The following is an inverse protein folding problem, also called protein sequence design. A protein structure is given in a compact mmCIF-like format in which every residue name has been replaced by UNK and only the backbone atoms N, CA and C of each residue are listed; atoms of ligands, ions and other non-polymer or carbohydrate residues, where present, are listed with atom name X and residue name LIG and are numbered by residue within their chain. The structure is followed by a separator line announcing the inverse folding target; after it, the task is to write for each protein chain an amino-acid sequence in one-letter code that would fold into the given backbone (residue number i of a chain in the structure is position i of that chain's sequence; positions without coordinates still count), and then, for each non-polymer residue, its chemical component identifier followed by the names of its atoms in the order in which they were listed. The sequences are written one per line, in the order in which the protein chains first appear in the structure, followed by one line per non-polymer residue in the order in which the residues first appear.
data_IF_414365798176
#
_entry.id   IF_414365798176
#
_cell.length_a   1.000
_cell.length_b   1.000
_cell.length_c   1.000
_cell.angle_alpha   90.00
_cell.angle_beta   90.00
_cell.angle_gamma   90.00
#
_symmetry.space_group_name_H-M   'P 1'
#
loop_
_entity.id
_entity.type
_entity.pdbx_description
1 polymer ?
#
# COMPACT_ATOMS: atom_id res chain seq x y z
N UNK A 1 -21.45 -1.71 0.63
CA UNK A 1 -20.14 -0.96 0.94
C UNK A 1 -19.83 0.27 0.56
N UNK A 2 -19.56 1.22 1.60
CA UNK A 2 -19.49 2.44 1.36
C UNK A 2 -18.14 2.89 0.90
N UNK A 3 -17.99 3.18 -0.31
CA UNK A 3 -16.57 3.71 -1.16
C UNK A 3 -16.64 4.78 -0.70
N UNK A 4 -16.01 5.33 -0.49
CA UNK A 4 -15.62 6.82 -0.68
C UNK A 4 -15.53 7.61 -2.06
N UNK A 5 -16.39 8.92 -1.93
CA UNK A 5 -16.44 9.29 -3.15
C UNK A 5 -15.03 10.02 -3.25
N UNK A 6 -15.35 10.26 -4.50
CA UNK A 6 -13.64 11.61 -4.92
C UNK A 6 -14.46 12.87 -4.36
N UNK A 7 -13.24 13.89 -3.37
CA UNK A 7 -13.70 15.62 -3.31
C UNK A 7 -13.72 14.72 -1.69
N UNK A 8 -14.66 13.57 -1.23
CA UNK A 8 -15.06 13.13 0.09
C UNK A 8 -13.81 13.48 1.09
N UNK A 9 -13.98 14.00 2.05
CA UNK A 9 -13.07 14.19 3.02
C UNK A 9 -13.07 12.83 4.48
N UNK A 10 -11.95 12.85 4.55
CA UNK A 10 -11.75 11.73 5.82
C UNK A 10 -10.39 12.02 6.49
N UNK A 11 -10.52 13.07 7.56
CA UNK A 11 -10.03 13.73 8.42
C UNK A 11 -9.23 15.33 7.80
N UNK A 12 -7.96 14.98 7.92
CA UNK A 12 -7.13 15.82 6.62
C UNK A 12 -6.99 15.69 5.38
N UNK A 13 -7.54 14.16 4.97
CA UNK A 13 -7.39 13.95 3.70
C UNK A 13 -8.80 14.22 2.86
N UNK A 14 -8.29 14.56 1.57
CA UNK A 14 -9.26 14.69 0.54
C UNK A 14 -9.34 13.49 -0.66
N UNK A 15 -10.23 12.53 -0.36
CA UNK A 15 -10.53 11.55 -2.07
C UNK A 15 -9.89 12.11 -3.15
N UNK A 16 -9.23 11.70 -3.65
CA UNK A 16 -8.65 12.10 -5.00
C UNK A 16 -9.41 10.81 -6.31
N UNK A 17 -9.30 9.66 -6.28
CA UNK A 17 -10.02 8.33 -7.17
C UNK A 17 -9.42 7.17 -5.86
N UNK A 18 -10.14 5.95 -6.47
CA UNK A 18 -9.71 4.49 -5.84
C UNK A 18 -8.74 3.71 -6.49
N UNK A 19 -7.63 3.50 -6.07
CA UNK A 19 -5.97 2.98 -6.53
C UNK A 19 -6.61 1.73 -6.82
N UNK A 20 -7.51 1.15 -5.74
CA UNK A 20 -7.62 -0.44 -5.10
C UNK A 20 -7.98 -1.01 -4.31
N UNK A 21 -9.70 -1.97 -4.51
CA UNK A 21 -10.00 -2.76 -3.82
C UNK A 21 -9.77 -3.78 -3.13
N UNK A 22 -9.92 -4.17 -2.18
CA UNK A 22 -9.23 -6.00 -1.73
C UNK A 22 -10.62 -6.29 -0.54
N UNK A 23 -10.48 -7.37 -0.05
CA UNK A 23 -11.11 -8.39 0.49
C UNK A 23 -11.11 -7.49 1.64
N UNK A 24 -10.47 -6.76 2.66
CA UNK A 24 -10.23 -6.45 3.61
C UNK A 24 -10.44 -5.04 3.98
N UNK A 25 -10.27 -4.10 2.39
CA UNK A 25 -10.42 -2.50 2.48
C UNK A 25 -10.34 -2.24 0.91
N UNK A 26 -10.01 -0.54 0.77
CA UNK A 26 -9.70 -0.14 -0.25
C UNK A 26 -8.59 1.12 -0.08
N UNK A 27 -7.91 1.46 -0.97
CA UNK A 27 -7.00 2.35 -0.76
C UNK A 27 -7.31 3.35 -2.40
N UNK A 28 -7.01 4.66 -1.83
CA UNK A 28 -7.43 5.50 -2.06
C UNK A 28 -5.98 6.46 -2.38
N UNK A 29 -6.19 7.51 -4.09
CA UNK A 29 -4.98 8.79 -3.53
C UNK A 29 -6.17 9.62 -3.28
N UNK A 30 -5.24 10.04 -2.42
CA UNK A 30 -5.72 11.37 -1.56
C UNK A 30 -4.84 12.43 -1.21
N UNK A 31 -5.62 13.48 -0.92
CA UNK A 31 -4.31 14.89 -0.86
C UNK A 31 -4.79 14.94 0.57
N UNK A 32 -3.48 15.42 1.63
CA UNK A 32 -3.53 15.74 2.35
C UNK A 32 -3.41 17.62 2.60
N UNK A 33 -4.59 17.85 3.26
CA UNK A 33 -4.56 18.98 3.55
C UNK A 33 -3.84 20.04 4.59
N UNK A 34 -3.45 21.15 5.03
CA UNK A 34 -3.11 22.26 3.82
C UNK A 34 -2.08 21.71 3.06
N UNK A 35 -1.32 21.23 3.00
CA UNK A 35 -0.21 20.52 2.08
C UNK A 35 -0.29 20.40 0.74
N UNK A 36 -1.20 19.98 0.32
CA UNK A 36 -1.57 19.18 -0.84
C UNK A 36 -0.82 18.40 -1.32
N UNK A 37 -0.09 17.77 -0.30
CA UNK A 37 0.70 16.55 -0.07
C UNK A 37 -0.01 15.07 -0.65
N UNK A 38 0.53 14.73 -1.71
CA UNK A 38 -0.25 13.62 -1.98
C UNK A 38 0.14 12.24 -1.52
N UNK A 39 -1.08 11.13 -1.34
CA UNK A 39 -0.44 10.29 -0.13
C UNK A 39 -1.63 8.74 -0.55
N UNK A 40 -1.58 7.83 -0.64
CA UNK A 40 -2.53 6.65 -0.38
C UNK A 40 -2.71 6.25 0.91
N UNK A 41 -4.02 6.28 0.69
CA UNK A 41 -5.00 6.11 1.95
C UNK A 41 -5.51 4.59 1.96
N UNK A 42 -5.32 4.05 2.85
CA UNK A 42 -5.95 2.72 2.39
C UNK A 42 -7.29 2.37 4.00
N UNK A 43 -8.63 2.14 3.86
CA UNK A 43 -9.28 1.85 4.59
C UNK A 43 -9.86 0.52 4.97
N UNK A 44 -9.94 0.70 5.97
CA UNK A 44 -10.50 -1.20 6.72
C UNK A 44 -12.40 -0.96 6.28
N UNK A 45 -12.98 -2.05 5.58
CA UNK A 45 -14.34 -1.63 5.13
C UNK A 45 -15.48 -1.95 6.20
N UNK A 46 -16.19 -1.08 6.37
CA UNK A 46 -17.00 -1.20 7.37
C UNK A 46 -17.59 -2.57 8.13
N UNK A 47 -17.35 -3.63 6.98
CA UNK A 47 -17.50 -5.32 7.71
C UNK A 47 -17.03 -5.93 8.95
N UNK A 48 -15.44 -5.72 8.48
CA UNK A 48 -14.68 -5.57 9.04
C UNK A 48 -14.29 -4.39 10.43
N UNK A 49 -14.82 -3.39 10.09
CA UNK A 49 -14.57 -1.99 11.09
C UNK A 49 -15.58 -2.36 12.39
N UNK A 50 -16.42 -3.53 12.33
CA UNK A 50 -16.84 -4.20 13.53
C UNK A 50 -16.31 -5.14 14.59
N UNK A 51 -15.22 -5.56 14.00
CA UNK A 51 -14.76 -6.79 14.31
C UNK A 51 -13.31 -6.04 14.75
N UNK A 52 -13.07 -5.86 16.47
CA UNK A 52 -12.13 -5.51 17.13
C UNK A 52 -10.91 -6.03 16.41
N UNK A 53 -10.56 -7.70 16.33
CA UNK A 53 -9.35 -8.34 16.09
C UNK A 53 -9.18 -7.69 14.79
N UNK A 54 -10.01 -7.55 13.50
CA UNK A 54 -9.36 -6.88 12.43
C UNK A 54 -8.84 -5.26 12.22
N UNK A 55 -9.46 -4.48 13.26
CA UNK A 55 -9.09 -2.97 13.89
C UNK A 55 -7.47 -3.75 14.25
N UNK A 56 -7.72 -4.62 15.29
CA UNK A 56 -5.98 -4.60 15.73
C UNK A 56 -4.82 -4.99 14.64
N UNK A 57 -5.71 -5.67 14.11
CA UNK A 57 -4.70 -6.26 12.72
C UNK A 57 -4.11 -5.30 12.02
N UNK A 58 -5.02 -4.20 11.62
CA UNK A 58 -4.68 -3.37 10.02
C UNK A 58 -3.71 -2.01 11.05
N UNK A 59 -4.39 -2.36 12.19
CA UNK A 59 -3.18 -1.42 12.97
C UNK A 59 -1.71 -1.54 13.45
N UNK A 60 -1.72 -2.87 13.56
CA UNK A 60 -0.59 -3.51 13.99
C UNK A 60 0.45 -3.84 13.23
N UNK A 61 -0.34 -3.70 11.50
CA UNK A 61 0.25 -3.78 10.33
C UNK A 61 1.13 -2.39 9.68
N UNK A 62 0.52 -1.39 10.15
CA UNK A 62 0.80 -0.26 10.18
C UNK A 62 2.28 -0.02 11.38
N UNK A 63 1.84 -0.07 12.07
CA UNK A 63 3.24 -0.33 13.43
C UNK A 63 3.84 -0.82 13.05
N UNK A 64 4.18 -2.65 12.48
CA UNK A 64 4.80 -2.94 12.34
C UNK A 64 6.09 -2.26 10.98
N UNK A 65 4.94 -1.53 9.61
CA UNK A 65 5.75 -1.24 8.85
C UNK A 65 6.78 0.06 9.04
N UNK A 66 5.94 1.06 10.14
CA UNK A 66 6.82 2.25 10.40
C UNK A 66 7.78 1.87 11.31
N UNK A 67 7.91 0.76 11.57
CA UNK A 67 10.00 0.50 12.67
C UNK A 67 10.75 -0.16 11.77
N UNK A 68 10.36 -0.47 10.46
CA UNK A 68 11.04 -0.86 9.03
C UNK A 68 11.57 0.43 8.61
N UNK A 69 12.82 0.56 8.29
CA UNK A 69 13.08 1.56 7.48
C UNK A 69 14.18 1.10 6.48
N UNK A 70 13.84 1.34 4.90
CA UNK A 70 14.36 0.65 3.85
C UNK A 70 13.64 1.31 2.42
N UNK A 71 14.32 1.59 1.72
CA UNK A 71 13.94 2.61 0.52
C UNK A 71 13.20 1.83 -0.34
N UNK A 72 12.95 0.17 -0.57
CA UNK A 72 11.96 -0.52 -0.48
C UNK A 72 10.88 -1.19 0.17
N UNK A 73 10.50 -0.05 1.48
CA UNK A 73 9.56 -0.70 2.11
C UNK A 73 8.32 1.11 2.11
N UNK A 74 7.20 0.32 1.55
CA UNK A 74 6.44 1.57 1.78
C UNK A 74 6.58 2.44 2.88
N UNK A 75 6.17 3.78 3.15
CA UNK A 75 6.37 4.45 3.89
C UNK A 75 5.19 4.85 4.97
N UNK A 76 4.93 4.93 5.87
CA UNK A 76 3.71 4.93 6.65
C UNK A 76 3.51 6.26 7.31
N UNK A 77 2.80 7.57 6.78
CA UNK A 77 3.35 8.41 7.42
C UNK A 77 1.99 8.76 8.88
N UNK A 78 0.37 7.90 8.92
CA UNK A 78 -0.48 8.49 9.37
C UNK A 78 -1.52 7.22 9.70
N UNK A 79 -1.83 7.09 11.08
CA UNK A 79 -2.97 6.29 10.92
C UNK A 79 -3.72 6.52 11.83
N UNK A 80 -5.15 6.18 11.88
CA UNK A 80 -6.42 6.26 12.63
C UNK A 80 -7.87 5.94 12.90
N UNK A 81 -8.40 6.75 13.48
CA UNK A 81 -10.05 6.55 13.01
C UNK A 81 -10.62 8.02 12.82
N UNK A 82 -11.41 8.08 12.11
CA UNK A 82 -12.27 9.53 11.43
C UNK A 82 -13.17 9.49 12.70
N UNK A 83 -13.72 10.57 12.31
CA UNK A 83 -15.21 10.51 12.90
C UNK A 83 -16.16 9.87 12.66
N UNK A 84 -16.10 8.84 11.83
CA UNK A 84 -17.48 8.37 11.42
C UNK A 84 -16.58 6.92 12.00
N UNK A 85 -16.02 6.55 12.35
CA UNK A 85 -15.37 5.67 12.90
C UNK A 85 -14.60 4.71 11.80
N UNK A 86 -13.90 5.00 10.72
CA UNK A 86 -13.59 4.74 9.75
C UNK A 86 -12.10 4.39 10.23
N UNK A 87 -11.60 3.33 10.14
CA UNK A 87 -10.10 3.11 10.29
C UNK A 87 -9.23 3.44 8.77
N UNK A 88 -8.32 4.51 9.00
CA UNK A 88 -7.31 4.45 8.02
C UNK A 88 -6.18 4.58 7.92
N UNK A 89 -5.30 3.89 6.57
CA UNK A 89 -3.84 4.25 7.24
C UNK A 89 -3.25 5.00 6.23
N UNK A 90 -2.04 6.02 5.95
CA UNK A 90 -1.58 6.84 5.18
C UNK A 90 -0.31 6.69 5.14
N UNK A 91 0.25 6.72 3.81
CA UNK A 91 1.62 5.93 3.53
C UNK A 91 1.60 6.93 2.25
N UNK A 92 2.48 6.95 1.61
CA UNK A 92 3.73 7.35 0.39
C UNK A 92 2.84 6.89 -0.56
N UNK A 93 2.35 8.21 -1.51
CA UNK A 93 2.19 7.71 -3.03
C UNK A 93 3.31 7.10 -3.57
N UNK A 94 2.54 5.60 -4.08
CA UNK A 94 3.84 5.61 -5.44
C UNK A 94 3.31 5.80 -6.45
N UNK A 95 4.56 6.32 -7.48
CA UNK A 95 3.87 6.51 -8.83
C UNK A 95 4.81 5.28 -9.65
N UNK A 96 3.49 4.00 -9.87
CA UNK A 96 4.30 2.83 -10.68
C UNK A 96 2.87 1.76 -10.64
N UNK A 97 2.79 0.69 -10.49
CA UNK A 97 2.42 -0.33 -11.30
C UNK A 97 2.30 -1.66 -9.90
N UNK A 98 1.56 -2.47 -10.04
CA UNK A 98 2.00 -3.65 -9.23
C UNK A 98 2.50 -4.70 -9.92
N UNK A 99 3.22 -5.53 -9.45
CA UNK A 99 3.68 -6.33 -10.15
C UNK A 99 2.73 -7.02 -11.21
N UNK A 100 1.74 -7.63 -10.07
CA UNK A 100 0.24 -8.29 -10.87
C UNK A 100 -0.16 -8.08 -12.11
N UNK A 101 -0.30 -6.62 -11.90
CA UNK A 101 -1.10 -5.42 -13.08
C UNK A 101 0.63 -6.01 -14.28
N UNK A 102 1.41 -5.51 -13.88
CA UNK A 102 2.44 -5.92 -15.39
C UNK A 102 2.44 -6.82 -15.78
N UNK A 103 2.34 -8.26 -15.25
CA UNK A 103 2.73 -9.18 -15.19
C UNK A 103 1.31 -9.68 -16.10
N UNK A 104 0.25 -9.37 -15.87
CA UNK A 104 -1.10 -9.60 -16.73
C UNK A 104 -1.25 -8.63 -18.25
N UNK A 105 -0.34 -7.34 -17.43
CA UNK A 105 -0.07 -6.44 -19.00
C UNK A 105 0.66 -6.92 -20.67
N UNK A 106 1.69 -7.72 -19.81
CA UNK A 106 2.70 -8.68 -20.08
C UNK A 106 2.17 -10.02 -20.82
N UNK A 107 1.38 -10.68 -19.99
CA UNK A 107 0.47 -12.29 -20.84
C UNK A 107 -0.61 -11.61 -21.78
N UNK A 108 -1.51 -10.47 -21.56
CA UNK A 108 -2.36 -10.16 -22.37
C UNK A 108 -1.80 -9.93 -23.94
N UNK A 109 0.02 -9.32 -23.93
CA UNK A 109 0.63 -9.40 -25.13
C UNK A 109 1.71 -10.29 -25.45
N UNK A 110 1.12 -11.62 -25.03
CA UNK A 110 2.07 -12.60 -25.37
C UNK A 110 3.92 -12.61 -24.89
N UNK A 111 3.57 -11.83 -24.38
CA UNK A 111 5.23 -11.26 -23.08
C UNK A 111 5.55 -12.02 -21.86
N UNK A 112 6.55 -11.92 -21.55
CA UNK A 112 7.10 -12.35 -20.47
C UNK A 112 8.07 -11.11 -19.53
N UNK A 113 7.94 -10.84 -18.59
CA UNK A 113 8.94 -10.34 -17.76
C UNK A 113 10.16 -11.14 -17.82
N UNK A 114 11.35 -9.93 -18.25
CA UNK A 114 12.57 -10.10 -18.75
C UNK A 114 12.80 -10.63 -17.44
N UNK A 115 14.20 -11.57 -17.82
CA UNK A 115 14.60 -12.03 -16.55
C UNK A 115 15.72 -11.28 -15.07
N UNK A 116 16.54 -10.62 -15.98
CA UNK A 116 16.98 -9.60 -15.57
C UNK A 116 15.94 -9.08 -14.73
N UNK A 117 14.62 -8.22 -14.97
CA UNK A 117 13.83 -7.25 -14.14
C UNK A 117 13.23 -8.98 -12.88
N UNK A 118 13.10 -9.71 -13.70
CA UNK A 118 12.90 -10.95 -11.98
C UNK A 118 13.68 -11.10 -11.22
N UNK A 119 14.93 -11.43 -11.42
CA UNK A 119 16.25 -11.08 -10.83
C UNK A 119 16.37 -10.04 -9.75
N UNK A 120 16.06 -8.70 -9.99
CA UNK A 120 16.00 -7.44 -9.75
C UNK A 120 15.26 -7.68 -8.89
N UNK A 121 13.56 -7.82 -8.37
CA UNK A 121 12.54 -8.02 -8.32
C UNK A 121 13.38 -8.90 -6.62
N UNK A 122 13.81 -10.20 -7.17
CA UNK A 122 13.80 -10.92 -6.17
C UNK A 122 14.66 -10.62 -5.18
N UNK A 123 15.76 -9.99 -5.82
CA UNK A 123 17.02 -9.41 -4.67
C UNK A 123 16.35 -8.32 -3.70
N UNK A 124 15.62 -7.43 -4.39
CA UNK A 124 15.33 -6.55 -3.42
C UNK A 124 14.33 -7.01 -2.69
N UNK A 125 13.65 -7.55 -3.04
CA UNK A 125 12.46 -8.49 -2.14
C UNK A 125 13.27 -8.91 -0.72
N UNK A 126 14.46 -9.84 -1.37
CA UNK A 126 14.78 -10.54 -0.39
C UNK A 126 15.51 -9.88 0.54
N UNK A 127 16.16 -8.54 0.51
CA UNK A 127 16.84 -7.83 0.81
C UNK A 127 15.58 -6.96 2.12
N UNK A 128 14.35 -6.77 1.94
CA UNK A 128 13.67 -5.96 2.54
C UNK A 128 13.30 -7.39 3.71
N UNK A 129 13.17 -8.49 3.17
CA UNK A 129 12.51 -9.86 4.05
C UNK A 129 13.58 -10.46 5.38
N UNK A 130 15.48 -10.13 4.73
CA UNK A 130 16.32 -9.71 5.47
C UNK A 130 16.38 -9.00 6.91
N UNK A 131 15.75 -8.04 6.65
CA UNK A 131 15.79 -6.55 7.05
C UNK A 131 14.82 -7.11 8.23
N UNK A 132 13.47 -7.46 7.64
CA UNK A 132 12.53 -7.91 8.38
C UNK A 132 12.05 -8.95 9.67
N UNK A 133 13.29 -10.15 9.21
CA UNK A 133 13.76 -11.20 9.66
C UNK A 133 14.18 -11.00 10.98
N UNK A 134 15.64 -10.12 10.97
CA UNK A 134 16.15 -9.42 12.11
C UNK A 134 15.92 -8.79 13.30
N UNK A 135 14.71 -8.40 12.64
CA UNK A 135 13.56 -7.74 13.95
C UNK A 135 12.37 -8.94 14.21
N UNK A 136 12.45 -9.77 13.78
CA UNK A 136 11.47 -11.03 14.12
C UNK A 136 9.95 -10.76 13.50
N UNK A 137 9.95 -9.93 12.12
CA UNK A 137 8.44 -9.84 11.49
C UNK A 137 8.73 -10.78 10.07
N UNK A 138 7.55 -11.44 10.38
CA UNK A 138 7.16 -12.33 9.09
C UNK A 138 6.38 -11.80 8.17
N UNK A 139 6.69 -11.80 6.95
CA UNK A 139 5.39 -10.62 6.26
C UNK A 139 4.13 -11.42 6.29
N UNK A 140 4.40 -13.06 5.32
CA UNK A 140 3.04 -14.18 5.75
C UNK A 140 2.43 -13.74 4.28
N UNK A 141 2.26 -12.74 3.54
CA UNK A 141 1.68 -12.17 2.67
C UNK A 141 2.60 -11.96 1.14
N UNK A 142 3.77 -12.25 0.64
CA UNK A 142 4.27 -12.06 -0.53
C UNK A 142 3.54 -12.75 -1.35
N UNK A 143 3.40 -11.58 -2.23
CA UNK A 143 2.30 -12.20 -3.94
C UNK A 143 2.98 -11.01 -4.71
N UNK A 144 2.86 -10.50 -5.95
CA UNK A 144 3.02 -10.05 -7.11
C UNK A 144 2.18 -8.87 -6.68
N UNK A 145 0.92 -8.76 -6.48
CA UNK A 145 0.01 -7.79 -6.22
C UNK A 145 0.32 -6.90 -5.32
N UNK A 146 1.25 -6.81 -3.80
CA UNK A 146 1.61 -6.48 -3.00
C UNK A 146 3.18 -5.65 -3.25
N UNK A 147 3.60 -6.00 -4.57
CA UNK A 147 4.81 -5.63 -4.71
C UNK A 147 4.43 -4.66 -5.55
N UNK A 148 5.27 -3.21 -5.83
CA UNK A 148 5.05 -2.04 -6.33
C UNK A 148 6.27 -1.92 -6.67
N UNK A 149 6.00 -1.70 -8.64
CA UNK A 149 7.13 -1.44 -9.24
C UNK A 149 7.16 -0.26 -9.68
N UNK A 150 8.13 0.84 -9.04
CA UNK A 150 7.68 2.11 -9.17
C UNK A 150 9.48 2.83 -9.95
N UNK A 151 8.91 3.55 -10.90
CA UNK A 151 9.84 4.33 -11.55
C UNK A 151 11.14 4.92 -10.93
N UNK A 152 12.42 4.10 -10.92
CA UNK A 152 13.74 5.59 -10.58
C UNK A 152 13.36 6.82 -10.46
N UNK A 153 13.62 7.29 -9.60
CA UNK A 153 13.63 9.20 -10.23
C UNK A 153 14.65 9.72 -10.91
N UNK A 154 15.37 8.60 -10.72
CA UNK A 154 17.08 9.17 -10.76
C UNK A 154 17.49 8.46 -12.62
N UNK A 155 16.63 7.36 -12.85
CA UNK A 155 16.86 6.76 -14.27
C UNK A 155 15.94 7.71 -15.12
N UNK A 156 17.27 7.87 -16.76
CA UNK A 156 16.69 8.84 -17.82
C UNK A 156 15.76 7.89 -18.38
#
# INVERSE_FOLDING_TARGET
MSVLSEGQRLGAYRIVRLLGEGGMGAVYEARQEPLDRRVALKTLHADHAKNQESIARFFNEAKVLSRLEHPSIVQVSDFGNAADGTAYLVMEYLRGQSLASRLDTLSEKGQRLPIATALQVCVQVSDVLSLAHTQGIVHRDIKPANLMLVADPVAP
#
